data_IF_036962432728
#
_entry.id   IF_036962432728
#
_cell.length_a   1.000
_cell.length_b   1.000
_cell.length_c   1.000
_cell.angle_alpha   90.00
_cell.angle_beta   90.00
_cell.angle_gamma   90.00
#
_symmetry.space_group_name_H-M   'P 1'
#
loop_
_entity.id
_entity.type
_entity.pdbx_description
1 polymer ?
#
# COMPACT_ATOMS: atom_id res chain seq x y z
N UNK A 1 68.62 35.93 30.01
CA UNK A 1 68.00 35.37 29.17
C UNK A 1 67.47 34.03 28.94
N UNK A 2 66.11 33.91 29.50
CA UNK A 2 65.92 32.54 29.66
C UNK A 2 64.95 31.94 28.99
N UNK A 3 65.45 31.28 27.48
CA UNK A 3 64.36 30.74 26.50
C UNK A 3 63.48 29.53 27.52
N UNK A 4 62.49 29.97 26.72
CA UNK A 4 61.01 29.19 27.31
C UNK A 4 61.06 28.00 25.75
N UNK A 5 60.71 27.50 25.94
CA UNK A 5 60.70 26.44 24.86
C UNK A 5 58.84 26.03 25.03
N UNK A 6 58.07 26.42 23.91
CA UNK A 6 56.67 25.84 24.70
C UNK A 6 56.76 24.26 23.03
N UNK A 7 56.51 23.56 24.16
CA UNK A 7 56.16 22.33 23.55
C UNK A 7 54.56 22.28 23.35
N UNK A 8 53.99 22.43 22.22
CA UNK A 8 52.81 22.45 21.66
C UNK A 8 52.58 20.33 21.67
N UNK A 9 51.55 20.63 22.46
CA UNK A 9 50.89 18.70 22.61
C UNK A 9 49.62 18.82 21.58
N UNK A 10 50.03 18.36 20.28
CA UNK A 10 49.06 18.35 19.46
C UNK A 10 47.76 16.98 19.75
N UNK A 11 46.97 17.29 21.03
CA UNK A 11 46.12 16.40 20.93
C UNK A 11 45.47 15.95 20.02
N UNK A 12 45.92 14.54 19.62
CA UNK A 12 44.58 14.02 18.27
C UNK A 12 43.56 13.39 18.91
N UNK A 13 42.35 13.98 18.90
CA UNK A 13 41.25 13.50 18.93
C UNK A 13 41.10 12.95 17.97
N UNK A 14 41.44 11.39 18.28
CA UNK A 14 40.98 10.12 17.11
C UNK A 14 39.27 10.42 17.65
N UNK A 15 38.37 10.56 16.72
CA UNK A 15 37.14 10.73 16.34
C UNK A 15 37.01 9.58 16.23
N UNK A 16 37.36 8.48 16.35
CA UNK A 16 36.64 7.21 16.61
C UNK A 16 34.68 7.00 16.20
N UNK A 17 34.78 7.00 15.23
CA UNK A 17 33.27 6.85 14.53
C UNK A 17 33.39 5.55 14.99
N UNK A 18 32.66 5.23 15.78
CA UNK A 18 31.77 3.89 15.72
C UNK A 18 30.89 3.43 14.87
N UNK A 19 31.30 3.04 13.82
CA UNK A 19 30.24 2.75 12.79
C UNK A 19 29.47 1.39 13.27
N UNK A 20 28.76 1.84 14.34
CA UNK A 20 27.14 0.99 14.97
C UNK A 20 26.81 0.42 13.28
N UNK A 21 27.48 -1.14 13.35
CA UNK A 21 26.38 -1.55 12.50
C UNK A 21 25.03 -1.47 12.30
N UNK A 22 24.28 -1.47 11.52
CA UNK A 22 23.22 -0.87 11.82
C UNK A 22 22.32 -2.35 11.77
N UNK A 23 21.74 -2.28 12.82
CA UNK A 23 20.60 -3.35 13.26
C UNK A 23 19.85 -4.19 11.91
N UNK A 24 19.41 -5.56 12.51
CA UNK A 24 19.78 -6.45 11.41
C UNK A 24 17.59 -5.98 11.36
N UNK A 25 17.04 -5.96 10.39
CA UNK A 25 15.81 -5.32 9.48
C UNK A 25 15.54 -6.40 8.59
N UNK A 26 14.52 -7.21 9.39
CA UNK A 26 13.68 -8.41 8.18
C UNK A 26 12.69 -7.69 7.44
N UNK A 27 12.49 -7.85 6.43
CA UNK A 27 10.86 -6.84 6.00
C UNK A 27 9.82 -8.61 5.62
N UNK A 28 9.13 -8.51 6.22
CA UNK A 28 8.38 -9.28 6.53
C UNK A 28 6.86 -9.71 5.62
N UNK A 29 6.53 -10.47 4.62
CA UNK A 29 5.67 -10.41 3.82
C UNK A 29 4.30 -11.76 3.92
N UNK A 30 3.09 -11.17 3.71
CA UNK A 30 2.25 -12.01 4.44
C UNK A 30 1.90 -12.80 3.19
N UNK A 31 2.72 -12.93 1.89
CA UNK A 31 2.12 -13.90 0.66
C UNK A 31 3.01 -15.14 0.60
N UNK A 32 2.85 -15.38 -0.78
CA UNK A 32 3.74 -16.19 -1.41
C UNK A 32 4.62 -15.07 -2.20
N UNK A 33 5.86 -16.18 -2.53
CA UNK A 33 6.97 -16.01 -3.38
C UNK A 33 6.96 -15.05 -4.87
N UNK A 34 5.32 -15.65 -5.30
CA UNK A 34 5.07 -15.27 -6.64
C UNK A 34 4.12 -13.83 -7.13
N UNK A 35 3.88 -12.70 -5.88
CA UNK A 35 3.25 -11.67 -5.67
C UNK A 35 4.16 -10.48 -5.59
N UNK A 36 3.31 -9.57 -6.40
CA UNK A 36 3.99 -7.93 -6.44
C UNK A 36 4.47 -7.77 -4.73
N UNK A 37 3.78 -8.42 -4.05
CA UNK A 37 3.91 -7.88 -2.82
C UNK A 37 5.33 -8.63 -2.01
N UNK A 38 5.92 -9.92 -2.23
CA UNK A 38 7.31 -9.95 -2.57
C UNK A 38 8.47 -9.19 -3.23
N UNK A 39 8.09 -9.07 -4.51
CA UNK A 39 8.71 -8.06 -5.49
C UNK A 39 8.97 -6.76 -4.79
N UNK A 40 8.07 -5.84 -4.43
CA UNK A 40 7.97 -4.99 -3.59
C UNK A 40 9.26 -5.21 -1.85
N UNK A 41 8.93 -6.35 -1.74
CA UNK A 41 9.66 -6.57 -0.32
C UNK A 41 11.09 -6.83 -0.62
N UNK A 42 11.15 -7.61 -1.69
CA UNK A 42 13.33 -7.79 -1.78
C UNK A 42 13.52 -6.36 -2.33
N UNK A 43 12.56 -5.37 -3.05
CA UNK A 43 13.30 -4.43 -3.20
C UNK A 43 13.58 -3.14 -2.13
N UNK A 44 12.59 -3.15 -1.31
CA UNK A 44 12.73 -2.57 0.27
C UNK A 44 13.88 -3.26 1.10
N UNK A 45 13.92 -4.78 0.89
CA UNK A 45 15.10 -5.27 1.38
C UNK A 45 16.66 -4.92 0.58
N UNK A 46 16.60 -4.79 -0.09
CA UNK A 46 17.72 -4.29 -1.16
C UNK A 46 17.93 -3.08 -0.90
N UNK A 47 17.52 -2.29 -0.96
CA UNK A 47 17.47 -0.42 -0.60
C UNK A 47 17.69 -0.41 0.67
N UNK A 48 17.42 -1.19 1.84
CA UNK A 48 17.74 -1.32 3.41
C UNK A 48 19.65 -1.70 3.68
N UNK A 49 19.45 -2.93 2.53
CA UNK A 49 20.91 -2.77 2.59
C UNK A 49 22.30 -1.90 2.02
N UNK A 50 21.65 -1.09 0.88
CA UNK A 50 22.31 0.22 0.71
C UNK A 50 22.44 0.98 1.66
N UNK A 51 21.80 0.85 2.61
CA UNK A 51 21.64 1.97 4.18
C UNK A 51 22.46 0.84 5.02
N UNK A 52 23.34 0.05 5.11
CA UNK A 52 24.31 -1.05 6.01
C UNK A 52 23.10 -1.55 6.42
N UNK A 53 21.75 -1.75 6.31
CA UNK A 53 21.23 -3.42 7.46
C UNK A 53 21.55 -4.41 6.42
N UNK A 54 21.70 -5.38 7.61
CA UNK A 54 21.56 -6.87 7.30
C UNK A 54 20.03 -7.35 7.18
N UNK A 55 19.40 -6.97 5.90
CA UNK A 55 17.90 -7.61 5.31
C UNK A 55 17.57 -8.07 4.84
N UNK A 56 16.44 -9.33 5.43
CA UNK A 56 16.17 -10.44 4.75
C UNK A 56 14.90 -10.22 4.26
N UNK A 57 14.04 -10.78 3.62
CA UNK A 57 12.79 -10.75 3.03
C UNK A 57 11.98 -12.44 3.65
N UNK A 58 11.61 -12.37 4.45
CA UNK A 58 10.93 -13.28 4.92
C UNK A 58 8.95 -13.31 4.68
N UNK A 59 9.17 -14.62 4.18
CA UNK A 59 7.55 -14.90 3.72
C UNK A 59 6.62 -15.72 4.97
N UNK A 60 5.68 -15.47 5.19
CA UNK A 60 5.20 -16.22 6.38
C UNK A 60 3.50 -16.92 5.76
N UNK A 61 3.37 -16.31 4.50
CA UNK A 61 2.05 -17.17 3.60
C UNK A 61 0.80 -16.68 3.94
N UNK A 62 0.41 -17.12 5.52
CA UNK A 62 -0.93 -17.37 6.00
C UNK A 62 -0.81 -16.62 6.91
N UNK A 63 -1.79 -16.34 7.60
CA UNK A 63 -2.18 -15.29 8.95
C UNK A 63 -2.02 -16.49 10.25
N UNK A 64 -1.80 -17.75 10.21
CA UNK A 64 -1.81 -18.21 11.60
C UNK A 64 0.38 -18.41 11.43
N UNK A 65 0.88 -17.98 10.27
CA UNK A 65 2.48 -17.84 10.38
C UNK A 65 2.37 -16.26 10.63
N UNK A 66 2.02 -15.46 10.60
CA UNK A 66 1.94 -14.02 10.61
C UNK A 66 2.37 -14.07 12.41
N UNK A 67 0.68 -14.66 13.15
CA UNK A 67 0.61 -14.42 14.16
C UNK A 67 2.02 -14.64 14.93
N UNK A 68 2.17 -16.35 14.55
CA UNK A 68 3.45 -17.23 15.13
C UNK A 68 4.71 -15.96 14.83
N UNK A 69 5.16 -15.51 13.81
CA UNK A 69 5.96 -14.60 13.43
C UNK A 69 5.94 -13.60 14.72
N UNK A 70 4.79 -12.87 15.12
CA UNK A 70 4.23 -11.49 16.00
C UNK A 70 4.38 -12.33 17.26
N UNK A 71 4.15 -13.49 17.34
CA UNK A 71 4.31 -13.85 18.81
C UNK A 71 5.49 -14.58 19.36
N UNK A 72 6.31 -15.06 18.25
CA UNK A 72 7.74 -15.57 18.54
C UNK A 72 8.77 -14.24 18.89
N UNK A 73 8.96 -14.15 20.16
CA UNK A 73 10.24 -13.59 20.50
C UNK A 73 11.81 -13.73 20.07
N UNK A 74 11.53 -13.77 18.03
CA UNK A 74 12.60 -14.14 17.54
C UNK A 74 14.10 -13.30 17.98
N UNK A 75 13.98 -12.06 18.43
CA UNK A 75 14.76 -11.08 18.75
C UNK A 75 15.07 -10.23 17.69
N UNK A 76 14.76 -10.60 16.44
CA UNK A 76 15.03 -9.79 15.01
C UNK A 76 13.76 -8.53 14.73
N UNK A 77 14.26 -7.71 15.03
CA UNK A 77 13.92 -6.60 14.27
C UNK A 77 12.68 -6.33 12.85
N UNK A 78 12.28 -6.39 12.96
CA UNK A 78 11.64 -6.41 11.28
C UNK A 78 10.19 -5.75 10.78
N UNK A 79 10.06 -5.22 9.93
CA UNK A 79 8.70 -4.60 9.22
C UNK A 79 7.93 -5.48 8.82
N UNK A 80 7.40 -5.19 8.58
CA UNK A 80 5.76 -6.38 8.04
C UNK A 80 5.12 -4.93 7.26
N UNK A 81 5.20 -5.48 5.76
CA UNK A 81 4.49 -4.85 4.71
C UNK A 81 3.25 -4.93 4.62
N UNK A 82 2.23 -4.91 4.98
CA UNK A 82 0.91 -4.79 4.74
C UNK A 82 0.26 -3.75 3.69
N UNK A 83 -0.89 -4.34 3.26
CA UNK A 83 -2.41 -3.26 2.85
C UNK A 83 -3.18 -3.17 3.59
N UNK A 84 -4.07 -2.16 3.67
CA UNK A 84 -5.23 -1.88 4.33
C UNK A 84 -6.40 -2.89 3.99
N UNK A 85 -6.72 -3.43 2.73
CA UNK A 85 -7.53 -4.28 2.47
C UNK A 85 -7.07 -5.55 2.95
N UNK A 86 -5.98 -6.01 2.99
CA UNK A 86 -5.18 -7.09 3.99
C UNK A 86 -5.54 -7.19 5.50
N UNK A 87 -5.09 -5.78 5.69
CA UNK A 87 -5.75 -6.07 7.12
C UNK A 87 -7.17 -5.87 7.56
N UNK A 88 -8.02 -5.83 7.03
CA UNK A 88 -9.02 -5.55 7.36
C UNK A 88 -9.66 -7.11 7.19
N UNK A 89 -9.46 -7.83 5.96
CA UNK A 89 -9.51 -8.95 5.59
C UNK A 89 -9.22 -10.17 6.61
N UNK A 90 -7.83 -10.10 7.23
CA UNK A 90 -7.16 -10.68 8.02
C UNK A 90 -7.81 -10.30 9.81
N UNK A 91 -8.56 -9.42 10.07
CA UNK A 91 -9.48 -8.81 10.98
C UNK A 91 -10.73 -9.68 10.96
N UNK A 92 -11.33 -9.47 9.76
CA UNK A 92 -12.54 -10.76 9.86
C UNK A 92 -12.17 -12.20 10.19
N UNK A 93 -11.29 -12.44 9.75
CA UNK A 93 -10.69 -13.93 9.73
C UNK A 93 -10.45 -14.20 11.18
N UNK A 94 -10.33 -13.32 11.99
CA UNK A 94 -9.55 -13.36 13.45
C UNK A 94 -7.95 -13.57 13.43
N UNK A 95 -7.57 -13.16 12.19
CA UNK A 95 -5.94 -13.61 12.38
C UNK A 95 -5.74 -11.80 12.16
N UNK A 96 -6.15 -11.11 13.31
CA UNK A 96 -6.07 -10.00 13.54
C UNK A 96 -4.30 -9.66 14.42
N UNK A 97 -3.29 -9.32 13.77
CA UNK A 97 -2.57 -8.44 14.26
C UNK A 97 -2.71 -6.98 14.29
N UNK A 98 -3.02 -6.74 15.77
CA UNK A 98 -3.09 -5.42 16.00
C UNK A 98 -2.01 -4.35 15.37
N UNK A 99 -2.71 -3.10 15.00
CA UNK A 99 -2.08 -1.87 14.83
C UNK A 99 -2.04 -1.16 15.49
N UNK A 100 -1.50 -0.59 16.16
CA UNK A 100 -1.67 0.50 16.83
C UNK A 100 -0.90 2.00 16.45
N UNK A 101 -0.89 2.80 17.28
CA UNK A 101 0.10 4.15 17.21
C UNK A 101 1.28 3.62 17.37
N UNK A 102 2.04 2.49 18.34
CA UNK A 102 3.19 2.21 18.89
C UNK A 102 3.84 1.32 17.39
N UNK A 103 3.11 0.68 16.64
CA UNK A 103 3.53 -0.29 15.84
C UNK A 103 3.47 0.01 14.15
N UNK A 104 1.97 0.79 14.00
CA UNK A 104 2.74 2.02 12.56
C UNK A 104 3.92 2.88 12.67
N UNK A 105 4.45 2.19 11.41
CA UNK A 105 5.69 2.72 11.12
C UNK A 105 5.49 4.38 10.24
N UNK A 106 5.35 3.88 9.11
CA UNK A 106 4.51 4.75 7.67
C UNK A 106 4.33 4.14 6.44
N UNK A 107 3.85 4.95 5.76
CA UNK A 107 3.40 4.40 4.54
C UNK A 107 4.02 4.14 3.42
N UNK A 108 4.16 2.82 2.96
CA UNK A 108 5.07 2.64 1.93
C UNK A 108 4.82 3.66 0.60
N UNK A 109 2.97 3.64 -0.14
CA UNK A 109 2.71 3.93 -1.13
C UNK A 109 0.95 4.18 -0.81
N UNK A 110 0.50 5.15 -1.58
CA UNK A 110 -0.80 4.63 -2.28
C UNK A 110 -1.24 4.53 -3.47
N UNK A 111 -1.65 3.51 -3.79
CA UNK A 111 -2.09 2.62 -5.17
C UNK A 111 -3.44 3.28 -5.56
N UNK A 112 -3.43 3.81 -6.28
CA UNK A 112 -5.00 4.55 -6.86
C UNK A 112 -5.58 2.74 -7.49
N UNK A 113 -6.91 2.89 -7.31
CA UNK A 113 -8.14 2.48 -7.66
C UNK A 113 -8.60 2.81 -9.24
N UNK A 114 -9.40 1.74 -10.48
CA UNK A 114 -9.79 1.89 -11.33
C UNK A 114 -10.88 1.67 -11.63
N UNK A 115 -11.77 2.09 -11.83
CA UNK A 115 -13.24 1.19 -12.88
C UNK A 115 -12.79 0.98 -14.47
N UNK A 116 -12.88 0.22 -15.05
CA UNK A 116 -12.31 -0.10 -16.41
C UNK A 116 -13.86 -0.89 -17.04
N UNK A 117 -13.87 -1.01 -18.51
CA UNK A 117 -15.12 -1.35 -19.37
C UNK A 117 -14.67 -2.34 -20.11
N UNK A 118 -15.27 -3.00 -20.92
CA UNK A 118 -14.71 -3.73 -21.98
C UNK A 118 -13.94 -2.50 -23.15
N UNK A 119 -13.47 -2.68 -23.74
CA UNK A 119 -12.77 -1.40 -24.45
C UNK A 119 -14.12 -1.36 -26.29
N UNK A 120 -14.80 -2.72 -26.25
CA UNK A 120 -15.68 -2.80 -27.32
C UNK A 120 -17.15 -1.50 -27.10
N UNK A 121 -17.07 -1.28 -25.43
CA UNK A 121 -18.15 -0.51 -25.11
C UNK A 121 -18.16 0.99 -25.66
N UNK A 122 -19.27 1.35 -25.76
CA UNK A 122 -19.70 2.68 -26.55
C UNK A 122 -18.92 4.06 -25.58
N UNK A 123 -19.40 3.60 -24.35
CA UNK A 123 -19.31 4.55 -23.46
C UNK A 123 -17.65 4.79 -23.03
N UNK A 124 -17.27 6.57 -22.83
CA UNK A 124 -16.01 7.22 -23.01
C UNK A 124 -15.83 7.86 -21.26
N UNK A 125 -16.91 7.58 -20.39
CA UNK A 125 -17.09 8.36 -18.86
C UNK A 125 -17.69 7.18 -18.28
N UNK A 126 -17.48 6.94 -17.08
CA UNK A 126 -18.87 6.61 -15.95
C UNK A 126 -20.46 6.57 -16.42
N UNK A 127 -20.49 8.22 -16.52
CA UNK A 127 -22.36 8.52 -16.51
C UNK A 127 -22.20 7.89 -17.76
N UNK A 128 -21.68 7.90 -18.38
CA UNK A 128 -22.07 7.34 -20.22
C UNK A 128 -22.60 5.84 -20.45
N UNK A 129 -21.47 5.34 -19.22
CA UNK A 129 -21.57 3.84 -18.81
C UNK A 129 -22.71 3.56 -18.34
N UNK A 130 -23.18 3.99 -17.52
CA UNK A 130 -24.17 3.79 -16.62
C UNK A 130 -25.78 4.35 -16.88
N UNK A 131 -25.46 5.28 -18.10
CA UNK A 131 -26.48 5.87 -18.49
C UNK A 131 -28.19 4.64 -19.00
N UNK A 132 -29.05 4.43 -18.55
CA UNK A 132 -30.16 3.29 -19.37
C UNK A 132 -29.81 2.24 -18.14
N UNK A 133 -28.66 2.19 -17.56
CA UNK A 133 -28.52 0.61 -16.44
C UNK A 133 -29.59 0.68 -15.89
N UNK A 134 -29.99 -0.53 -15.31
CA UNK A 134 -30.77 -0.57 -13.57
C UNK A 134 -30.17 -1.16 -13.19
N UNK A 135 -28.40 -2.42 -13.49
CA UNK A 135 -28.19 -3.08 -12.64
C UNK A 135 -26.38 -2.83 -13.72
N UNK A 136 -25.62 -3.69 -12.28
CA UNK A 136 -24.12 -3.20 -13.10
C UNK A 136 -23.35 -4.09 -12.01
N UNK A 137 -22.62 -5.28 -13.19
CA UNK A 137 -21.95 -6.68 -12.13
C UNK A 137 -20.91 -5.72 -12.83
N UNK A 138 -19.80 -6.17 -11.41
CA UNK A 138 -18.62 -5.56 -11.31
C UNK A 138 -17.60 -6.59 -10.48
N UNK A 139 -16.68 -6.64 -11.27
CA UNK A 139 -15.40 -7.67 -10.87
C UNK A 139 -14.86 -7.07 -10.16
N UNK A 140 -14.69 -8.16 -8.80
CA UNK A 140 -13.62 -7.36 -7.98
C UNK A 140 -12.61 -8.68 -7.44
N UNK A 141 -11.53 -8.00 -6.81
CA UNK A 141 -10.82 -8.74 -6.48
C UNK A 141 -10.48 -8.93 -5.05
N UNK A 142 -11.36 -9.92 -4.65
CA UNK A 142 -11.60 -10.36 -3.28
C UNK A 142 -11.20 -9.68 -2.14
N UNK A 143 -10.76 -7.90 -2.28
CA UNK A 143 -10.44 -7.68 -0.64
C UNK A 143 -10.89 -6.32 -0.69
N UNK A 144 -11.80 -5.39 -1.35
CA UNK A 144 -12.47 -4.09 -1.31
C UNK A 144 -13.79 -4.42 -1.08
N UNK A 145 -14.38 -4.22 -0.47
CA UNK A 145 -15.55 -3.13 0.32
C UNK A 145 -16.85 -3.51 -0.39
N UNK A 146 -18.16 -4.32 0.25
CA UNK A 146 -19.31 -4.03 0.22
C UNK A 146 -19.67 -3.01 0.17
N UNK A 147 -19.56 -1.88 1.08
CA UNK A 147 -20.02 -0.41 1.15
C UNK A 147 -19.90 0.27 0.16
N UNK A 148 -18.95 0.08 -0.44
CA UNK A 148 -18.33 1.24 -2.16
C UNK A 148 -20.12 0.67 -3.15
N UNK A 149 -19.94 -0.81 -2.93
CA UNK A 149 -21.06 -0.74 -3.67
C UNK A 149 -22.55 -0.34 -3.41
N UNK A 150 -22.99 -0.39 -2.36
CA UNK A 150 -23.73 0.19 -1.72
C UNK A 150 -24.30 1.72 -1.82
N UNK A 151 -23.21 2.68 -1.39
CA UNK A 151 -22.76 4.16 -1.94
C UNK A 151 -23.00 4.22 -3.28
N UNK A 152 -22.77 3.22 -4.00
CA UNK A 152 -22.58 3.55 -6.00
C UNK A 152 -24.09 3.63 -5.93
N UNK A 153 -24.35 2.94 -5.49
CA UNK A 153 -25.96 2.19 -5.44
C UNK A 153 -26.84 3.32 -4.96
N UNK A 154 -26.81 4.14 -4.05
CA UNK A 154 -27.64 5.02 -3.26
C UNK A 154 -27.50 6.52 -4.28
N UNK A 155 -26.15 6.58 -4.53
CA UNK A 155 -25.88 7.78 -5.21
C UNK A 155 -25.93 7.63 -6.81
N UNK A 156 -26.36 6.85 -7.61
CA UNK A 156 -26.80 6.78 -8.97
C UNK A 156 -28.36 5.90 -9.01
N UNK A 157 -28.96 5.47 -8.18
CA UNK A 157 -30.13 4.74 -8.20
C UNK A 157 -29.79 3.50 -9.10
N UNK A 158 -28.37 2.95 -9.31
CA UNK A 158 -28.43 1.75 -10.21
C UNK A 158 -28.10 0.20 -9.41
N UNK A 159 -28.35 -0.62 -9.22
CA UNK A 159 -28.20 -1.70 -8.59
C UNK A 159 -26.45 -2.38 -8.95
N UNK A 160 -25.91 -1.80 -7.95
CA UNK A 160 -24.28 -2.56 -8.36
C UNK A 160 -24.27 -3.86 -6.97
N UNK A 161 -23.82 -5.18 -8.40
CA UNK A 161 -23.55 -6.49 -8.14
C UNK A 161 -22.50 -6.85 -8.17
N UNK A 162 -21.90 -7.02 -6.79
CA UNK A 162 -20.43 -7.67 -6.30
C UNK A 162 -20.20 -9.17 -7.44
N UNK A 163 -19.30 -9.20 -8.16
CA UNK A 163 -18.85 -10.86 -8.35
C UNK A 163 -17.09 -10.93 -8.27
N UNK A 164 -16.50 -11.91 -7.40
CA UNK A 164 -15.16 -11.75 -6.53
C UNK A 164 -14.74 -13.00 -7.66
N UNK A 165 -13.67 -12.19 -7.69
CA UNK A 165 -12.55 -13.05 -9.20
C UNK A 165 -11.31 -13.62 -7.85
N UNK A 166 -10.61 -14.63 -8.26
CA UNK A 166 -9.34 -15.26 -7.26
C UNK A 166 -8.73 -14.50 -8.34
N UNK A 167 -8.01 -13.43 -7.88
CA UNK A 167 -6.97 -12.21 -8.47
C UNK A 167 -7.41 -11.81 -9.60
N UNK A 168 -6.85 -10.29 -9.48
CA UNK A 168 -6.60 -9.44 -11.20
C UNK A 168 -6.74 -9.80 -12.53
N UNK A 169 -5.84 -11.06 -12.64
CA UNK A 169 -5.75 -11.80 -13.76
C UNK A 169 -7.47 -12.61 -14.44
N UNK A 170 -7.57 -13.06 -13.13
CA UNK A 170 -9.08 -14.00 -13.64
C UNK A 170 -10.30 -12.71 -13.70
N UNK A 171 -10.44 -11.49 -12.61
CA UNK A 171 -11.09 -10.83 -13.06
C UNK A 171 -11.16 -9.68 -14.51
N UNK A 172 -9.82 -9.26 -14.44
CA UNK A 172 -9.90 -8.88 -15.84
C UNK A 172 -10.60 -10.25 -17.16
N UNK A 173 -9.82 -11.32 -17.08
CA UNK A 173 -10.36 -12.71 -18.35
C UNK A 173 -12.32 -12.31 -18.30
N UNK A 174 -12.27 -12.39 -16.63
CA UNK A 174 -14.40 -12.17 -16.69
C UNK A 174 -14.69 -11.32 -17.21
N UNK A 175 -14.22 -9.53 -17.12
CA UNK A 175 -14.34 -8.52 -18.05
C UNK A 175 -14.55 -8.52 -19.44
N UNK A 176 -13.49 -9.22 -19.91
CA UNK A 176 -13.35 -9.40 -21.14
C UNK A 176 -14.10 -10.41 -22.25
N UNK A 177 -14.82 -11.52 -21.14
CA UNK A 177 -15.90 -12.93 -21.56
C UNK A 177 -16.60 -12.37 -21.50
N UNK A 178 -17.57 -10.59 -20.56
CA UNK A 178 -18.74 -10.55 -21.01
C UNK A 178 -19.18 -11.10 -19.69
N UNK A 179 -18.57 -12.04 -18.47
CA UNK A 179 -19.07 -12.07 -17.17
C UNK A 179 -19.41 -10.78 -16.36
N UNK A 180 -18.46 -10.16 -16.36
CA UNK A 180 -18.94 -8.92 -15.71
C UNK A 180 -19.27 -7.26 -16.48
N UNK A 181 -19.91 -6.83 -16.29
CA UNK A 181 -19.95 -5.58 -17.12
C UNK A 181 -18.74 -4.19 -16.93
N UNK A 182 -18.38 -4.86 -15.65
CA UNK A 182 -17.33 -3.75 -15.28
C UNK A 182 -16.23 -4.15 -14.07
N UNK A 183 -15.15 -3.54 -13.96
CA UNK A 183 -14.15 -4.14 -13.30
C UNK A 183 -13.61 -2.95 -12.37
N UNK A 184 -13.56 -3.54 -11.09
CA UNK A 184 -12.67 -2.36 -9.95
C UNK A 184 -11.07 -3.15 -9.81
N UNK A 185 -10.45 -2.53 -9.98
CA UNK A 185 -8.56 -2.94 -10.08
C UNK A 185 -7.90 -1.66 -9.35
N UNK A 186 -6.62 -2.41 -9.16
CA UNK A 186 -5.69 -1.63 -9.19
C UNK A 186 -4.94 -0.56 -10.24
N UNK A 187 -5.09 0.61 -10.40
CA UNK A 187 -4.42 1.06 -11.83
C UNK A 187 -3.40 1.12 -11.82
N UNK A 188 -2.71 0.26 -13.11
CA UNK A 188 -1.29 0.13 -13.44
C UNK A 188 -0.99 0.41 -14.89
N UNK A 189 -0.01 0.21 -15.04
CA UNK A 189 0.26 0.28 -16.78
C UNK A 189 -0.24 -0.97 -17.05
N UNK A 190 -0.75 -2.48 -17.06
CA UNK A 190 -1.06 -3.16 -17.67
C UNK A 190 -2.52 -2.90 -17.59
N UNK A 191 -3.04 -1.95 -16.77
CA UNK A 191 -4.62 -1.64 -17.20
C UNK A 191 -4.82 -0.51 -18.51
N UNK A 192 -3.32 0.23 -18.24
CA UNK A 192 -3.62 1.01 -19.72
C UNK A 192 -3.28 0.66 -21.17
N UNK A 193 -1.90 -0.82 -21.18
CA UNK A 193 -1.67 -0.64 -22.16
C UNK A 193 -2.67 -2.43 -22.91
N UNK A 194 -3.55 -2.00 -21.67
CA UNK A 194 -4.10 -3.36 -22.37
C UNK A 194 -5.41 -2.64 -23.32
N UNK A 195 -5.38 -3.56 -24.98
CA UNK A 195 -6.15 -2.83 -25.43
C UNK A 195 -8.07 -3.37 -25.66
N UNK A 196 -8.02 -4.42 -24.86
CA UNK A 196 -8.98 -5.11 -24.41
C UNK A 196 -10.35 -4.22 -23.58
N UNK A 197 -9.65 -3.86 -22.49
CA UNK A 197 -10.70 -2.63 -22.01
C UNK A 197 -10.27 -1.32 -22.27
N UNK A 198 -11.03 -0.65 -21.27
CA UNK A 198 -10.65 0.74 -21.31
C UNK A 198 -11.22 1.11 -19.88
N UNK A 199 -9.99 2.41 -19.07
CA UNK A 199 -10.31 2.24 -17.35
C UNK A 199 -11.03 4.04 -17.86
N UNK A 200 -11.77 3.83 -16.90
CA UNK A 200 -12.54 5.67 -17.00
C UNK A 200 -12.46 6.51 -16.10
N UNK A 201 -12.07 6.12 -14.90
CA UNK A 201 -11.91 6.92 -13.39
C UNK A 201 -11.06 6.04 -13.01
N UNK A 202 -10.52 7.15 -12.21
CA UNK A 202 -8.94 6.62 -10.41
C UNK A 202 -10.04 7.23 -9.72
N UNK A 203 -9.26 6.56 -8.40
CA UNK A 203 -9.20 6.87 -7.35
C UNK A 203 -8.33 8.04 -6.31
N UNK A 204 -8.06 8.88 -7.22
CA UNK A 204 -7.20 9.38 -7.06
C UNK A 204 -7.65 11.09 -6.89
N UNK A 205 -6.81 12.33 -5.76
CA UNK A 205 -7.68 13.61 -6.13
C UNK A 205 -7.71 14.45 -7.31
N UNK A 206 -6.62 13.88 -8.44
CA UNK A 206 -6.54 14.29 -9.36
C UNK A 206 -6.27 13.62 -10.37
N UNK A 207 -6.48 13.91 -11.43
CA UNK A 207 -6.07 13.22 -12.82
C UNK A 207 -5.05 12.46 -12.74
N UNK A 208 -5.11 11.74 -13.29
CA UNK A 208 -3.99 10.53 -13.21
C UNK A 208 -4.14 9.80 -14.71
N UNK A 209 -2.83 9.82 -15.38
CA UNK A 209 -2.80 9.11 -16.83
C UNK A 209 -4.04 9.64 -17.53
N UNK A 210 -4.28 10.24 -17.78
CA UNK A 210 -5.91 11.14 -18.67
C UNK A 210 -7.23 10.43 -18.11
N UNK A 211 -7.22 10.24 -16.52
CA UNK A 211 -8.33 9.52 -16.28
C UNK A 211 -8.88 10.71 -15.40
N UNK A 212 -9.93 10.70 -15.37
CA UNK A 212 -10.25 11.80 -14.37
C UNK A 212 -10.85 10.72 -12.85
N UNK A 213 -10.76 11.51 -11.93
CA UNK A 213 -11.28 11.39 -10.29
C UNK A 213 -12.62 10.53 -10.25
N UNK A 214 -12.85 9.96 -9.10
CA UNK A 214 -14.20 9.34 -8.84
C UNK A 214 -14.59 10.75 -8.14
N UNK A 215 -13.79 11.76 -7.47
CA UNK A 215 -14.81 12.54 -7.15
C UNK A 215 -15.20 13.78 -7.79
N UNK A 216 -14.51 13.84 -9.27
CA UNK A 216 -15.42 14.10 -10.41
C UNK A 216 -16.43 13.79 -10.87
N UNK A 217 -16.87 12.67 -10.59
CA UNK A 217 -17.94 11.89 -11.26
C UNK A 217 -18.56 11.96 -10.09
N UNK A 218 -19.10 11.88 -8.67
CA UNK A 218 -19.32 10.71 -7.82
C UNK A 218 -19.15 11.86 -6.88
N UNK A 219 -19.68 13.28 -6.51
CA UNK A 219 -18.79 14.20 -5.38
C UNK A 219 -19.36 13.80 -4.03
N UNK A 220 -20.23 12.89 -3.82
CA UNK A 220 -20.67 12.32 -2.33
C UNK A 220 -19.26 11.11 -2.35
N UNK A 221 -19.18 10.23 -3.06
CA UNK A 221 -18.40 9.28 -2.76
C UNK A 221 -16.81 9.57 -2.43
N UNK A 222 -16.88 8.65 -0.87
CA UNK A 222 -15.71 8.79 -0.44
C UNK A 222 -14.31 7.82 -0.79
N UNK A 223 -14.49 7.11 -1.96
CA UNK A 223 -13.77 6.78 -2.67
C UNK A 223 -12.12 7.58 -2.81
N UNK A 224 -12.09 8.85 -2.59
CA UNK A 224 -10.58 9.84 -2.30
C UNK A 224 -10.29 8.97 -1.28
N UNK A 225 -10.46 8.24 -0.46
CA UNK A 225 -10.02 7.91 1.11
C UNK A 225 -9.86 6.15 0.58
N UNK A 226 -10.39 5.72 -0.69
CA UNK A 226 -10.17 4.08 -0.43
C UNK A 226 -9.20 3.75 -1.57
N UNK A 227 -8.26 4.51 -1.61
CA UNK A 227 -6.66 4.05 -2.19
C UNK A 227 -6.16 2.96 -1.57
N UNK A 228 -5.51 1.65 -1.94
CA UNK A 228 -5.13 0.88 -1.27
C UNK A 228 -3.77 1.38 -0.63
N UNK A 229 -3.44 1.71 1.06
CA UNK A 229 -2.18 2.08 1.70
C UNK A 229 -1.68 0.84 1.62
N UNK A 230 -0.34 0.42 0.94
CA UNK A 230 0.55 -0.26 1.79
C UNK A 230 1.80 0.65 2.83
N UNK A 231 1.78 -0.57 3.87
CA UNK A 231 2.05 0.67 5.17
C UNK A 231 3.09 -0.09 5.61
N UNK A 232 3.99 0.20 6.85
CA UNK A 232 5.18 -0.78 6.95
C UNK A 232 4.77 -0.64 8.72
N UNK A 233 4.74 -1.81 9.35
CA UNK A 233 4.02 -2.23 10.72
C UNK A 233 5.30 -2.61 11.45
N UNK A 234 5.79 -2.02 12.52
CA UNK A 234 6.77 -2.37 13.23
C UNK A 234 6.72 -4.00 13.99
N UNK A 235 7.68 -4.81 14.27
CA UNK A 235 8.00 -5.64 14.92
C UNK A 235 9.29 -5.92 15.55
N UNK A 236 9.37 -6.22 16.96
CA UNK A 236 10.63 -6.48 17.87
C UNK A 236 11.29 -4.95 17.35
N UNK A 237 10.97 -3.85 16.97
CA UNK A 237 12.18 -3.06 16.69
C UNK A 237 12.05 -2.21 18.15
N UNK A 238 12.69 -2.02 18.43
CA UNK A 238 12.79 -1.27 19.89
C UNK A 238 12.70 -0.03 19.52
N UNK A 239 12.16 0.51 20.99
CA UNK A 239 11.27 2.23 21.22
C UNK A 239 12.63 3.17 20.27
N UNK A 240 13.90 3.21 21.34
CA UNK A 240 14.72 3.90 20.51
C UNK A 240 15.58 3.82 19.45
N UNK A 241 15.13 2.66 18.65
CA UNK A 241 15.36 3.02 17.34
C UNK A 241 14.48 3.05 16.36
N UNK A 242 13.26 3.03 17.08
CA UNK A 242 12.33 3.49 16.07
C UNK A 242 11.86 5.01 15.09
N UNK A 243 12.50 5.82 15.56
CA UNK A 243 12.80 6.60 14.75
C UNK A 243 14.03 7.02 13.75
N UNK A 244 14.92 6.18 14.15
CA UNK A 244 15.90 5.90 12.92
C UNK A 244 15.40 5.16 11.39
N UNK A 245 14.93 4.04 11.94
CA UNK A 245 14.04 3.09 11.41
C UNK A 245 13.04 3.84 10.09
N UNK A 246 12.42 4.52 11.12
CA UNK A 246 10.94 5.41 10.45
C UNK A 246 11.78 6.36 9.06
N UNK A 247 13.03 7.43 9.58
CA UNK A 247 13.89 8.22 8.73
C UNK A 247 14.45 7.32 7.75
N UNK A 248 14.98 6.17 7.76
CA UNK A 248 15.91 5.12 7.02
C UNK A 248 14.46 4.74 5.96
N UNK A 249 13.64 3.83 6.07
CA UNK A 249 12.31 3.77 5.66
C UNK A 249 11.70 4.68 4.59
N UNK A 250 11.80 6.35 5.18
CA UNK A 250 11.72 7.21 3.97
C UNK A 250 12.62 7.38 3.06
N UNK A 251 14.33 7.27 3.69
CA UNK A 251 14.85 7.18 2.33
C UNK A 251 14.94 6.30 1.23
N UNK A 252 14.59 4.76 2.11
CA UNK A 252 14.40 3.48 0.83
C UNK A 252 13.02 4.19 0.02
N UNK A 253 12.14 4.71 0.95
CA UNK A 253 10.66 5.35 -0.44
C UNK A 253 10.98 6.70 -1.19
N UNK A 254 12.27 6.89 -1.01
CA UNK A 254 12.30 8.05 -1.70
C UNK A 254 13.73 7.58 -2.88
N UNK A 255 14.74 6.49 -2.79
CA UNK A 255 15.52 5.93 -3.65
C UNK A 255 15.38 5.77 -4.82
N UNK A 256 16.51 5.61 -5.73
CA UNK A 256 15.98 5.94 -7.12
C UNK A 256 15.53 4.53 -7.69
N UNK A 257 15.88 3.38 -7.14
CA UNK A 257 15.29 1.96 -7.57
C UNK A 257 13.91 1.99 -7.07
N UNK A 258 13.39 2.09 -5.29
CA UNK A 258 12.05 2.64 -5.20
C UNK A 258 10.96 3.50 -6.14
N UNK A 259 11.64 4.91 -6.02
CA UNK A 259 10.74 5.52 -6.81
C UNK A 259 10.56 5.41 -8.13
N UNK A 260 11.03 4.57 -8.90
CA UNK A 260 11.23 4.52 -10.30
C UNK A 260 10.10 3.35 -10.51
N UNK A 261 10.13 2.76 -9.27
CA UNK A 261 8.80 1.60 -9.33
C UNK A 261 7.79 1.74 -9.37
N UNK A 262 7.28 2.96 -8.23
CA UNK A 262 6.51 3.56 -7.83
C UNK A 262 6.15 4.57 -8.99
N UNK A 263 6.55 5.58 -9.31
CA UNK A 263 6.41 6.16 -10.51
C UNK A 263 6.01 5.19 -11.66
N UNK A 264 6.13 4.39 -11.95
CA UNK A 264 5.87 3.03 -13.33
C UNK A 264 4.68 2.38 -12.46
N UNK A 265 4.51 2.25 -11.28
CA UNK A 265 3.42 1.27 -11.47
C UNK A 265 1.93 2.83 -10.66
N UNK A 266 2.54 4.03 -10.92
CA UNK A 266 1.53 5.30 -11.05
C UNK A 266 1.24 5.19 -9.26
N UNK A 267 1.50 4.98 -8.51
CA UNK A 267 1.81 4.92 -7.08
C UNK A 267 2.09 6.11 -6.55
N UNK A 268 1.56 6.60 -5.70
CA UNK A 268 1.71 7.98 -4.28
C UNK A 268 2.43 7.22 -3.91
N UNK A 269 3.86 7.74 -3.66
CA UNK A 269 5.05 7.53 -2.55
C UNK A 269 4.27 7.58 -0.71
N UNK A 270 4.89 6.96 -0.02
CA UNK A 270 4.20 6.75 1.18
C UNK A 270 4.71 8.78 1.86
N UNK A 271 6.14 9.63 1.50
CA UNK A 271 6.52 10.22 2.03
C UNK A 271 5.60 11.33 1.50
N UNK A 272 4.92 11.67 0.48
CA UNK A 272 4.14 12.62 -0.02
C UNK A 272 2.73 12.71 0.51
N UNK A 273 2.16 11.36 1.29
CA UNK A 273 1.15 11.71 2.10
C UNK A 273 1.18 12.57 3.35
N UNK A 274 0.12 13.19 3.51
CA UNK A 274 0.38 13.80 5.10
C UNK A 274 -0.33 13.22 5.78
N UNK A 275 -0.07 13.34 7.12
CA UNK A 275 -0.99 12.61 8.05
C UNK A 275 -1.40 11.33 7.86
N UNK A 276 0.54 10.80 7.69
CA UNK A 276 -0.04 9.07 7.22
C UNK A 276 -0.92 8.07 8.10
N UNK A 277 -0.88 8.13 9.19
CA UNK A 277 -1.83 7.83 10.43
C UNK A 277 -3.06 7.92 10.25
N UNK A 278 -3.34 9.59 10.75
CA UNK A 278 -4.61 9.75 10.16
C UNK A 278 -5.41 8.91 8.91
N UNK A 279 -4.71 8.68 7.32
CA UNK A 279 -4.96 8.38 6.69
C UNK A 279 -5.06 6.87 6.60
N UNK A 280 -4.53 6.06 6.79
CA UNK A 280 -4.44 4.99 7.50
C UNK A 280 -5.83 4.24 7.76
N UNK A 281 -5.84 4.97 8.81
CA UNK A 281 -7.12 5.09 9.98
C UNK A 281 -8.51 4.83 9.34
N UNK A 282 -8.64 6.81 8.36
CA UNK A 282 -9.63 6.85 7.79
C UNK A 282 -9.80 5.64 6.57
N UNK A 283 -9.22 5.51 6.03
CA UNK A 283 -9.44 3.98 5.05
C UNK A 283 -9.58 2.48 5.61
N UNK A 284 -9.31 2.54 7.06
CA UNK A 284 -9.88 1.21 7.56
C UNK A 284 -11.20 1.65 8.17
N UNK A 285 -11.69 2.50 8.37
CA UNK A 285 -12.92 3.04 8.95
C UNK A 285 -13.45 2.63 7.86
N UNK A 286 -13.66 3.52 6.79
CA UNK A 286 -14.16 3.04 5.43
C UNK A 286 -14.42 1.92 4.86
N UNK A 287 -13.78 1.08 5.31
CA UNK A 287 -13.18 -0.26 5.09
C UNK A 287 -14.25 -1.45 5.64
N UNK A 288 -14.49 -0.76 7.02
CA UNK A 288 -15.15 -1.58 8.45
C UNK A 288 -16.49 -0.96 8.84
N UNK A 289 -17.09 -0.17 7.33
CA UNK A 289 -18.11 0.66 8.10
C UNK A 289 -18.14 1.43 9.40
N UNK A 290 -17.52 1.76 9.77
CA UNK A 290 -16.86 2.60 11.23
C UNK A 290 -16.62 1.75 12.03
N UNK A 291 -16.41 0.38 12.32
CA UNK A 291 -16.61 -0.76 13.21
C UNK A 291 -15.16 -0.86 14.32
N UNK A 292 -14.14 0.07 13.17
CA UNK A 292 -13.05 0.06 13.82
C UNK A 292 -12.34 1.27 14.54
N UNK A 293 -12.98 2.33 13.75
CA UNK A 293 -12.13 3.68 14.52
C UNK A 293 -12.57 3.92 15.23
N UNK A 294 -13.10 3.24 16.52
CA UNK A 294 -13.59 3.56 17.78
C UNK A 294 -13.12 2.66 18.83
N UNK A 295 -11.96 1.65 18.60
CA UNK A 295 -11.05 1.02 19.12
C UNK A 295 -9.78 2.04 19.72
#
# INVERSE_FOLDING_TARGET
MTKIKLTIIAIFFAITSSVYAKPILDVIVPSGTSGNAFAESNLISDALKDLGYDSEVVVTRNCVNNKTYMAKDTGRPGVFLRDTGRYVKDESRGCHVEVNDDSFISVFYNRNQTMCIRADESANSIPEFLQGRKKVTVGNTASLIDGIYDDLSKDTGIKFVRVDFKGSKKTLKGLVAGDVDMMYTGFTKREIKNKQIKCLAVSSTEPVAGRDPFSKIFPTWHLNKTGTLKYFHAVNIPADQRAVVEADLDQVITSKSVATYLEKAFMTPGTKIKNQQEAFWSIVSVLTGNKLASK
#
